data_IF_771136244085
#
_entry.id   IF_771136244085
#
_cell.length_a   1.000
_cell.length_b   1.000
_cell.length_c   1.000
_cell.angle_alpha   90.00
_cell.angle_beta   90.00
_cell.angle_gamma   90.00
#
_symmetry.space_group_name_H-M   'P 1'
#
loop_
_entity.id
_entity.type
_entity.pdbx_description
1 polymer ?
#
# COMPACT_ATOMS: atom_id res chain seq x y z
N UNK A 1 -10.64 2.33 10.04
CA UNK A 1 -10.37 2.96 8.64
C UNK A 1 -8.82 3.51 8.66
N UNK A 2 -8.98 4.22 9.83
CA UNK A 2 -7.45 4.54 10.54
C UNK A 2 -6.69 3.33 11.10
N UNK A 3 -7.51 2.37 11.67
CA UNK A 3 -7.06 1.22 12.05
C UNK A 3 -5.88 0.37 11.00
N UNK A 4 -6.76 0.38 9.58
CA UNK A 4 -6.11 -0.61 8.69
C UNK A 4 -4.79 -0.02 7.78
N UNK A 5 -4.72 1.05 7.92
CA UNK A 5 -3.17 1.82 7.45
C UNK A 5 -2.40 1.35 8.41
N UNK A 6 -2.95 1.58 9.69
CA UNK A 6 -1.84 1.41 11.25
C UNK A 6 -1.52 0.20 11.33
N UNK A 7 -2.17 -0.70 11.12
CA UNK A 7 -1.96 -2.33 10.73
C UNK A 7 -0.54 -2.36 9.97
N UNK A 8 -1.22 -1.77 8.85
CA UNK A 8 -0.33 -2.36 7.60
C UNK A 8 1.45 -1.73 8.03
N UNK A 9 1.31 -0.20 8.43
CA UNK A 9 2.54 0.48 9.10
C UNK A 9 3.30 -0.37 10.34
N UNK A 10 2.12 -0.69 11.33
CA UNK A 10 2.77 -2.00 12.38
C UNK A 10 3.37 -2.94 11.66
N UNK A 11 2.54 -3.96 10.99
CA UNK A 11 2.91 -5.64 10.33
C UNK A 11 4.54 -4.59 9.40
N UNK A 12 4.46 -3.90 8.62
CA UNK A 12 5.72 -3.60 8.03
C UNK A 12 7.07 -3.38 9.02
N UNK A 13 6.93 -2.14 10.26
CA UNK A 13 7.86 -2.01 10.96
C UNK A 13 8.47 -3.28 11.84
N UNK A 14 7.34 -4.12 12.51
CA UNK A 14 7.65 -5.82 12.98
C UNK A 14 7.91 -6.84 12.47
N UNK A 15 8.16 -6.96 10.83
CA UNK A 15 8.47 -7.48 10.44
C UNK A 15 9.46 -7.50 9.09
N UNK A 16 9.69 -6.44 9.11
CA UNK A 16 10.64 -5.76 8.43
C UNK A 16 10.66 -6.35 6.62
N UNK A 17 8.98 -6.19 6.58
CA UNK A 17 7.85 -5.84 5.04
C UNK A 17 8.08 -4.46 4.29
N UNK A 18 7.43 -4.53 3.04
CA UNK A 18 6.37 -3.13 2.79
C UNK A 18 5.75 -3.90 1.67
N UNK A 19 4.50 -3.17 2.14
CA UNK A 19 3.42 -3.35 1.30
C UNK A 19 3.49 -2.41 -0.18
N UNK A 20 2.74 -2.59 -1.22
CA UNK A 20 2.23 -1.55 -2.16
C UNK A 20 1.08 -2.31 -3.24
N UNK A 21 0.08 -1.16 -2.85
CA UNK A 21 -1.33 -1.27 -2.97
C UNK A 21 -1.56 -0.54 -3.99
N UNK A 22 -1.78 -1.76 -5.10
CA UNK A 22 -2.61 -1.39 -6.37
C UNK A 22 -4.19 -1.10 -6.56
N UNK A 23 -4.29 0.03 -7.75
CA UNK A 23 -6.06 0.25 -7.40
C UNK A 23 -6.46 0.49 -9.13
N UNK A 24 -7.59 0.02 -9.24
CA UNK A 24 -7.83 -0.45 -10.59
C UNK A 24 -8.02 1.27 -11.51
N UNK A 25 -8.47 2.21 -10.65
CA UNK A 25 -8.98 3.57 -11.12
C UNK A 25 -7.54 4.54 -11.00
N UNK A 26 -6.79 4.28 -9.94
CA UNK A 26 -6.24 5.25 -9.95
C UNK A 26 -4.31 4.74 -10.31
N UNK A 27 -3.64 5.42 -11.36
CA UNK A 27 -2.26 5.31 -11.66
C UNK A 27 -1.47 4.98 -10.71
N UNK A 28 -1.43 5.95 -10.22
CA UNK A 28 -0.51 5.72 -8.50
C UNK A 28 -0.97 4.31 -7.90
N UNK A 29 0.36 4.12 -7.02
CA UNK A 29 0.15 3.12 -5.94
C UNK A 29 0.60 3.52 -4.20
N UNK A 30 0.09 2.99 -3.48
CA UNK A 30 0.52 3.19 -2.20
C UNK A 30 1.45 2.69 -1.41
N UNK A 31 2.68 2.76 -1.36
CA UNK A 31 3.65 2.17 -0.51
C UNK A 31 3.51 2.09 1.24
N UNK A 32 3.34 1.19 1.86
CA UNK A 32 3.58 1.14 3.33
C UNK A 32 5.57 0.48 3.31
N UNK A 33 6.10 1.05 3.93
CA UNK A 33 7.28 0.77 4.61
C UNK A 33 7.67 1.77 5.62
N UNK A 34 7.03 1.27 6.83
CA UNK A 34 7.14 1.85 7.76
C UNK A 34 6.54 3.27 8.04
N UNK A 35 6.18 3.51 6.92
CA UNK A 35 5.40 5.19 6.85
C UNK A 35 4.48 4.33 5.76
N UNK A 36 3.32 5.93 5.10
CA UNK A 36 2.67 5.42 4.08
C UNK A 36 2.96 6.24 2.93
N UNK A 37 3.31 5.92 1.72
CA UNK A 37 4.02 6.93 0.73
C UNK A 37 2.98 6.86 -0.28
N UNK A 38 2.91 8.01 -1.09
CA UNK A 38 2.23 7.55 -2.73
C UNK A 38 3.51 7.38 -3.32
N UNK A 39 3.13 6.55 -4.10
CA UNK A 39 4.44 5.79 -5.12
C UNK A 39 3.89 6.03 -6.95
N UNK A 40 4.47 6.97 -7.70
CA UNK A 40 3.71 6.83 -9.10
C UNK A 40 3.55 5.60 -9.82
N UNK A 41 3.08 5.43 -11.15
CA UNK A 41 3.25 4.29 -11.56
C UNK A 41 4.51 3.40 -12.22
N UNK A 42 5.12 3.84 -12.05
CA UNK A 42 6.63 3.30 -11.88
C UNK A 42 7.19 2.32 -10.73
N UNK A 43 6.28 2.99 -9.46
CA UNK A 43 6.33 2.55 -7.98
C UNK A 43 7.64 3.52 -7.91
N UNK A 44 8.04 4.68 -8.02
CA UNK A 44 9.19 5.32 -7.69
C UNK A 44 8.20 6.95 -6.38
N UNK A 45 8.73 7.08 -5.31
CA UNK A 45 8.02 7.98 -4.31
C UNK A 45 7.69 9.43 -5.29
N UNK A 46 6.76 9.82 -4.75
CA UNK A 46 6.35 11.38 -5.36
C UNK A 46 5.36 11.88 -4.39
N UNK A 47 5.53 13.29 -4.48
CA UNK A 47 4.22 13.54 -3.93
C UNK A 47 2.86 13.14 -3.82
N UNK A 48 2.21 13.42 -3.04
CA UNK A 48 0.69 12.86 -2.81
C UNK A 48 -0.15 13.20 -3.80
N UNK A 49 0.21 14.95 -3.76
CA UNK A 49 -0.91 15.51 -4.36
C UNK A 49 -0.29 15.36 -6.20
N UNK A 50 0.57 15.23 -6.46
CA UNK A 50 0.76 14.97 -7.72
C UNK A 50 0.49 13.43 -8.09
N UNK A 51 0.49 12.21 -7.43
CA UNK A 51 0.33 10.83 -7.89
C UNK A 51 -1.90 10.62 -7.87
N UNK A 52 -1.84 11.44 -6.09
CA UNK A 52 -3.34 11.16 -5.89
C UNK A 52 -4.21 12.56 -5.58
N UNK A 53 -4.34 13.49 -6.56
CA UNK A 53 -4.99 14.69 -7.15
C UNK A 53 -6.49 14.40 -6.41
N UNK A 54 -6.84 15.11 -5.63
CA UNK A 54 -7.88 15.54 -4.92
C UNK A 54 -8.19 14.40 -3.92
N UNK A 55 -7.99 13.59 -3.93
CA UNK A 55 -7.80 12.67 -2.54
C UNK A 55 -6.60 12.86 -1.78
N UNK A 56 -7.37 12.25 -0.72
CA UNK A 56 -6.52 12.26 0.73
C UNK A 56 -5.75 10.90 0.80
N UNK A 57 -4.52 10.59 1.73
CA UNK A 57 -3.95 9.75 2.19
C UNK A 57 -4.69 8.30 3.02
N UNK A 58 -6.29 9.05 4.05
CA UNK A 58 -7.57 8.34 4.46
C UNK A 58 -8.13 7.90 3.71
N UNK A 59 -8.42 8.41 2.53
CA UNK A 59 -9.67 8.24 1.53
C UNK A 59 -9.54 6.83 0.61
N UNK A 60 -8.11 6.89 0.34
CA UNK A 60 -7.25 6.44 -0.88
C UNK A 60 -7.86 4.99 -1.01
N UNK A 61 -8.50 4.16 0.21
CA UNK A 61 -9.07 3.04 0.22
C UNK A 61 -10.26 3.14 -0.75
N UNK A 62 -11.01 4.07 0.64
CA UNK A 62 -12.40 4.16 -0.21
C UNK A 62 -12.93 4.55 -1.81
N UNK A 63 -12.16 5.67 -2.03
CA UNK A 63 -12.16 6.48 -3.63
C UNK A 63 -11.61 5.62 -4.04
N UNK A 64 -10.09 4.77 -4.23
CA UNK A 64 -9.38 4.09 -5.05
C UNK A 64 -10.05 2.76 -4.90
N UNK A 65 -10.39 1.79 -5.66
CA UNK A 65 -10.83 0.59 -5.54
C UNK A 65 -9.35 -0.58 -5.84
N UNK A 66 -8.94 -1.37 -4.60
CA UNK A 66 -7.77 -1.90 -4.34
C UNK A 66 -7.80 -3.22 -6.02
N UNK A 67 -7.07 -3.42 -6.49
CA UNK A 67 -6.93 -4.29 -7.05
C UNK A 67 -5.71 -5.55 -6.36
N UNK A 68 -5.09 -5.18 -5.80
CA UNK A 68 -3.86 -6.10 -5.30
C UNK A 68 -3.63 -5.33 -4.39
N UNK A 69 -2.64 -6.30 -3.66
CA UNK A 69 -1.47 -5.82 -2.99
C UNK A 69 -0.24 -6.71 -2.81
N UNK A 70 0.55 -6.21 -2.80
CA UNK A 70 2.46 -6.65 -3.39
C UNK A 70 2.95 -6.79 -2.13
N UNK A 71 3.49 -7.57 -1.46
CA UNK A 71 3.94 -8.29 0.29
C UNK A 71 5.76 -8.19 -0.57
N UNK A 72 6.44 -7.50 -0.20
CA UNK A 72 8.16 -7.75 -0.47
C UNK A 72 9.07 -7.38 0.77
N UNK A 73 9.98 -8.74 0.96
CA UNK A 73 11.02 -8.25 2.02
C UNK A 73 12.70 -7.84 1.13
N UNK A 74 12.78 -6.56 1.59
CA UNK A 74 13.86 -5.91 0.37
C UNK A 74 13.37 -5.85 -0.80
N UNK A 75 14.11 -6.28 -1.95
CA UNK A 75 13.79 -6.78 -3.16
C UNK A 75 13.12 -7.91 -3.67
N UNK A 76 12.48 -8.59 -2.86
CA UNK A 76 12.32 -10.20 -3.32
C UNK A 76 10.44 -9.95 -2.85
N UNK A 77 9.30 -10.45 -3.84
CA UNK A 77 8.17 -10.61 -3.51
C UNK A 77 8.00 -11.61 -3.21
N UNK A 78 7.29 -11.30 -1.87
CA UNK A 78 6.97 -12.79 -1.13
C UNK A 78 5.30 -13.21 -1.86
N UNK A 79 4.88 -12.17 -1.78
CA UNK A 79 3.63 -12.86 -2.49
C UNK A 79 2.16 -11.63 -2.98
N UNK A 80 1.81 -11.86 -3.68
CA UNK A 80 0.23 -11.01 -4.46
C UNK A 80 -0.84 -11.51 -3.64
N UNK A 81 -2.01 -10.74 -3.08
CA UNK A 81 -3.24 -11.00 -2.43
C UNK A 81 -4.63 -9.81 -3.16
N UNK A 82 -5.46 -10.68 -3.15
CA UNK A 82 -6.54 -10.03 -3.83
C UNK A 82 -6.58 -8.55 -2.93
N UNK A 83 -6.92 -8.92 -1.37
CA UNK A 83 -7.38 -7.38 -0.32
C UNK A 83 -6.01 -7.57 0.58
N UNK A 84 -6.42 -6.69 1.83
CA UNK A 84 -5.21 -6.51 2.66
C UNK A 84 -5.29 -7.37 3.38
N UNK A 85 -6.12 -7.88 3.96
CA UNK A 85 -6.46 -8.58 4.99
C UNK A 85 -5.88 -10.20 4.86
N UNK A 86 -5.98 -10.35 3.53
CA UNK A 86 -5.45 -11.82 3.51
C UNK A 86 -3.66 -11.19 3.32
N UNK A 87 -3.49 -10.13 2.73
CA UNK A 87 -2.29 -9.67 2.70
C UNK A 87 -1.38 -10.11 4.22
N UNK A 88 -2.24 -9.62 5.32
CA UNK A 88 -1.77 -9.23 6.50
C UNK A 88 -2.08 -10.29 7.39
N UNK A 89 -2.71 -11.10 6.54
CA UNK A 89 -3.29 -12.62 7.35
C UNK A 89 -1.69 -13.95 6.75
N UNK A 90 -1.56 -13.83 5.76
CA UNK A 90 -0.29 -14.27 5.15
C UNK A 90 1.07 -14.40 6.01
N UNK A 91 1.20 -13.09 6.73
CA UNK A 91 2.63 -12.86 7.33
C UNK A 91 2.64 -13.53 8.59
N UNK A 92 1.10 -13.98 9.00
CA UNK A 92 1.35 -14.50 10.63
C UNK A 92 2.05 -15.80 10.65
#
# INVERSE_FOLDING_TARGET
MLKLFERLVEASRSRGVRFVLHFVRCRGKVGVDREIKALDEEGRPAPWSRVFPGVTPQNIIQQCVLKKVEVYRGSELLGEYGTIDEALSALQ
#
